data_IF_325255040615
#
_entry.id   IF_325255040615
#
_cell.length_a   1.000
_cell.length_b   1.000
_cell.length_c   1.000
_cell.angle_alpha   90.00
_cell.angle_beta   90.00
_cell.angle_gamma   90.00
#
_symmetry.space_group_name_H-M   'P 1'
#
loop_
_entity.id
_entity.type
_entity.pdbx_description
1 polymer ?
#
# COMPACT_ATOMS: atom_id res chain seq x y z
N UNK A 1 4.94 37.03 -21.21
CA UNK A 1 4.64 35.92 -21.27
C UNK A 1 4.31 35.64 -19.77
N UNK A 2 3.13 35.86 -18.96
CA UNK A 2 2.69 35.24 -18.00
C UNK A 2 3.25 33.43 -18.10
N UNK A 3 3.85 33.17 -17.24
CA UNK A 3 4.46 32.21 -17.31
C UNK A 3 3.39 31.41 -15.98
N UNK A 4 2.50 30.29 -16.51
CA UNK A 4 1.78 29.43 -15.48
C UNK A 4 2.38 28.95 -14.72
N UNK A 5 1.94 29.29 -13.70
CA UNK A 5 3.23 28.67 -12.55
C UNK A 5 1.94 27.33 -11.64
N UNK A 6 2.66 26.27 -11.38
CA UNK A 6 1.50 25.48 -10.38
C UNK A 6 2.24 25.49 -9.41
N UNK A 7 1.13 25.77 -8.29
CA UNK A 7 1.34 26.08 -6.78
C UNK A 7 0.42 25.11 -6.13
N UNK A 8 1.69 24.43 -5.31
CA UNK A 8 1.56 23.10 -4.44
C UNK A 8 1.80 23.76 -2.95
N UNK A 9 0.35 24.09 -2.26
CA UNK A 9 0.65 24.57 -1.18
C UNK A 9 0.50 23.31 -0.02
N UNK A 10 1.59 22.75 0.85
CA UNK A 10 2.04 22.07 1.85
C UNK A 10 3.11 21.11 1.02
N UNK A 11 4.54 21.68 2.18
CA UNK A 11 5.14 20.50 1.98
C UNK A 11 5.66 19.11 2.58
N UNK A 12 4.22 18.35 3.02
CA UNK A 12 4.33 17.27 3.61
C UNK A 12 4.65 16.19 2.11
N UNK A 13 4.82 14.69 2.74
CA UNK A 13 4.56 13.58 1.56
C UNK A 13 3.75 13.56 0.44
N UNK A 14 2.43 13.83 0.70
CA UNK A 14 1.66 14.30 -0.54
C UNK A 14 2.21 15.73 -1.68
N UNK A 15 2.38 16.25 -1.01
CA UNK A 15 3.03 17.55 -1.89
C UNK A 15 4.25 17.58 -2.47
N UNK A 16 5.16 17.07 -1.84
CA UNK A 16 6.78 16.59 -2.34
C UNK A 16 6.40 15.45 -3.59
N UNK A 17 5.26 14.60 -3.26
CA UNK A 17 5.33 13.28 -4.11
C UNK A 17 4.39 14.23 -5.54
N UNK A 18 3.52 14.84 -4.96
CA UNK A 18 2.99 15.33 -5.98
C UNK A 18 3.68 16.51 -7.40
N UNK A 19 5.00 17.16 -6.11
CA UNK A 19 5.85 17.89 -7.43
C UNK A 19 6.83 17.08 -8.35
N UNK A 20 7.12 15.87 -7.38
CA UNK A 20 8.14 15.03 -7.88
C UNK A 20 7.16 14.54 -9.07
N UNK A 21 6.38 13.93 -9.13
CA UNK A 21 5.99 13.57 -10.27
C UNK A 21 5.22 14.17 -11.25
N UNK A 22 4.75 15.43 -11.45
CA UNK A 22 4.49 16.90 -11.81
C UNK A 22 5.83 17.06 -12.82
N UNK A 23 7.39 17.09 -12.05
CA UNK A 23 8.50 17.45 -12.27
C UNK A 23 9.09 16.67 -13.70
N UNK A 24 8.78 15.29 -13.65
CA UNK A 24 8.98 14.33 -14.49
C UNK A 24 8.33 14.09 -15.40
N UNK A 25 6.67 14.82 -15.45
CA UNK A 25 6.15 14.51 -16.32
C UNK A 25 6.15 15.63 -17.74
N UNK A 26 5.91 14.32 -19.07
CA UNK A 26 6.94 15.85 -20.37
C UNK A 26 5.64 16.51 -20.55
N UNK A 27 4.26 16.24 -20.23
CA UNK A 27 3.13 17.83 -20.51
C UNK A 27 3.66 18.79 -19.62
N UNK A 28 3.99 18.29 -18.44
CA UNK A 28 3.81 19.53 -17.64
C UNK A 28 5.49 20.59 -17.89
N UNK A 29 5.20 21.81 -18.76
CA UNK A 29 6.16 22.45 -18.65
C UNK A 29 6.51 23.91 -17.83
N UNK A 30 5.65 24.17 -16.84
CA UNK A 30 5.22 24.96 -16.38
C UNK A 30 6.10 24.96 -15.04
N UNK A 31 6.68 26.19 -14.56
CA UNK A 31 7.06 26.47 -13.15
C UNK A 31 6.37 25.26 -12.30
N UNK A 32 7.24 25.22 -10.97
CA UNK A 32 6.34 24.31 -10.13
C UNK A 32 6.82 24.88 -8.62
N UNK A 33 6.27 25.51 -7.99
CA UNK A 33 6.19 25.97 -6.40
C UNK A 33 5.51 25.62 -5.50
N UNK A 34 6.17 25.31 -4.28
CA UNK A 34 5.93 24.12 -3.12
C UNK A 34 5.75 25.32 -1.87
N UNK A 35 4.84 25.58 -1.51
CA UNK A 35 4.83 26.69 -0.23
C UNK A 35 4.26 26.23 0.65
N UNK A 36 5.33 26.35 1.87
CA UNK A 36 4.82 25.16 3.15
C UNK A 36 4.69 26.67 4.18
N UNK A 37 3.60 25.98 4.89
CA UNK A 37 3.53 27.46 5.93
C UNK A 37 4.65 27.02 7.68
N UNK A 38 4.95 25.97 7.46
CA UNK A 38 6.11 25.31 8.73
C UNK A 38 7.53 25.60 7.99
N UNK A 39 8.45 26.36 9.41
CA UNK A 39 9.75 26.44 8.98
C UNK A 39 10.61 25.34 8.69
N UNK A 40 10.03 23.95 8.67
CA UNK A 40 10.92 22.42 7.90
C UNK A 40 9.88 21.81 7.84
N UNK A 41 10.03 20.92 6.53
CA UNK A 41 9.84 20.40 5.44
C UNK A 41 9.18 18.61 6.40
N UNK A 42 7.64 18.93 6.76
CA UNK A 42 7.58 17.08 6.92
C UNK A 42 7.22 17.51 8.46
N UNK A 43 7.07 18.49 9.09
CA UNK A 43 6.97 19.08 10.40
C UNK A 43 5.32 18.98 11.06
N UNK A 44 4.53 18.40 10.29
CA UNK A 44 3.24 17.99 10.17
C UNK A 44 3.01 16.15 10.29
N UNK A 45 1.89 15.35 10.29
CA UNK A 45 1.48 14.28 9.61
C UNK A 45 2.54 13.57 9.49
N UNK A 46 3.42 14.12 8.35
CA UNK A 46 3.98 13.06 7.59
C UNK A 46 5.48 13.12 8.35
N UNK A 47 6.33 13.68 8.98
CA UNK A 47 7.01 13.48 10.11
C UNK A 47 6.98 13.00 11.51
N UNK A 48 5.65 12.67 11.72
CA UNK A 48 5.02 12.07 13.13
C UNK A 48 4.68 10.79 12.28
N UNK A 49 4.62 10.10 11.48
CA UNK A 49 4.11 9.04 10.34
C UNK A 49 5.28 7.66 11.48
N UNK A 50 4.71 6.81 11.58
CA UNK A 50 5.45 5.50 11.58
C UNK A 50 5.96 4.68 10.10
N UNK A 51 7.32 4.64 9.82
CA UNK A 51 7.68 4.44 8.70
C UNK A 51 7.49 3.22 7.68
N UNK A 52 5.88 2.71 7.62
CA UNK A 52 5.58 1.97 7.71
C UNK A 52 4.69 1.99 6.66
N UNK A 53 4.09 0.92 5.40
CA UNK A 53 3.42 0.95 4.12
C UNK A 53 3.07 -0.56 3.99
N UNK A 54 1.82 -0.74 3.83
CA UNK A 54 1.10 -1.87 4.16
C UNK A 54 0.00 -2.17 2.89
N UNK A 55 0.03 -3.17 2.30
CA UNK A 55 -0.32 -3.20 0.99
C UNK A 55 -2.19 -3.49 1.01
N UNK A 56 -2.50 -3.90 1.84
CA UNK A 56 -3.51 -4.41 2.47
C UNK A 56 -4.81 -3.98 3.55
N UNK A 57 -3.93 -2.64 4.25
CA UNK A 57 -4.73 -2.27 5.15
C UNK A 57 -5.71 -1.13 4.88
N UNK A 58 -6.29 -1.60 3.03
CA UNK A 58 -7.32 -0.50 2.99
C UNK A 58 -8.71 -0.86 3.28
N UNK A 59 -9.57 0.32 3.03
CA UNK A 59 -11.12 -0.68 2.64
C UNK A 59 -11.38 -0.86 1.60
N UNK A 60 -12.34 -1.35 0.79
CA UNK A 60 -13.07 -1.38 -0.47
C UNK A 60 -12.75 -0.18 -1.40
N UNK A 61 -13.26 1.35 -0.78
CA UNK A 61 -13.17 2.10 -1.62
C UNK A 61 -11.56 2.92 -2.13
N UNK A 62 -10.74 2.39 -1.08
CA UNK A 62 -8.96 2.66 -1.27
C UNK A 62 -8.42 1.60 -1.64
N UNK A 63 -8.63 0.45 -1.33
CA UNK A 63 -7.85 -0.98 -2.19
C UNK A 63 -6.84 -0.87 -3.06
N UNK A 64 -7.99 -0.25 -4.51
CA UNK A 64 -6.69 0.14 -5.91
C UNK A 64 -5.83 1.29 -5.42
N UNK A 65 -5.97 2.26 -4.71
CA UNK A 65 -4.67 3.23 -4.42
C UNK A 65 -4.09 2.61 -3.50
N UNK A 66 -4.35 1.98 -2.81
CA UNK A 66 -3.39 1.28 -1.68
C UNK A 66 -2.73 0.59 -2.77
N UNK A 67 -2.95 -0.37 -3.16
CA UNK A 67 -2.23 -1.41 -4.11
C UNK A 67 -1.24 -0.78 -4.90
N UNK A 68 -1.72 0.29 -5.55
CA UNK A 68 -0.71 1.25 -6.58
C UNK A 68 0.16 2.42 -5.36
N UNK A 69 -0.59 2.77 -4.27
CA UNK A 69 0.53 3.06 -3.60
C UNK A 69 2.04 2.22 -3.13
N UNK A 70 1.55 0.76 -2.49
CA UNK A 70 2.33 0.24 -2.23
C UNK A 70 3.16 -0.85 -3.65
N UNK A 71 3.09 -0.49 -4.42
CA UNK A 71 3.59 -1.26 -5.71
C UNK A 71 5.09 0.43 -5.92
N UNK A 72 4.25 1.44 -5.83
CA UNK A 72 5.04 2.34 -6.26
C UNK A 72 6.36 2.76 -5.46
N UNK A 73 6.04 2.93 -4.23
CA UNK A 73 7.05 2.66 -3.05
C UNK A 73 8.14 1.42 -3.47
N UNK A 74 8.05 0.74 -3.96
CA UNK A 74 8.62 -0.32 -4.17
C UNK A 74 9.79 -0.05 -5.66
N UNK A 75 8.89 0.36 -6.78
CA UNK A 75 9.56 0.71 -7.73
C UNK A 75 11.11 1.98 -7.34
N UNK A 76 10.27 2.95 -6.61
CA UNK A 76 11.26 4.02 -6.01
C UNK A 76 12.34 3.50 -5.37
N UNK A 77 11.70 2.39 -4.47
CA UNK A 77 12.76 2.15 -3.82
C UNK A 77 14.13 1.39 -4.62
N UNK A 78 13.74 0.50 -5.58
CA UNK A 78 14.46 -0.09 -6.68
C UNK A 78 15.46 1.01 -7.25
N UNK A 79 14.59 1.85 -8.14
CA UNK A 79 14.84 2.98 -9.04
C UNK A 79 16.06 3.83 -8.41
N UNK A 80 16.05 4.55 -7.01
CA UNK A 80 17.30 4.91 -6.44
C UNK A 80 17.56 4.66 -5.09
N UNK A 81 17.81 3.25 -5.29
CA UNK A 81 18.78 2.34 -4.52
C UNK A 81 18.80 2.57 -2.93
N UNK A 82 17.07 2.64 -2.52
CA UNK A 82 16.53 3.06 -1.05
C UNK A 82 16.65 2.54 0.08
N UNK A 83 17.22 0.96 -0.31
CA UNK A 83 17.63 0.11 0.94
C UNK A 83 18.96 0.32 1.56
N UNK A 84 19.93 0.77 0.18
CA UNK A 84 21.42 1.73 0.69
C UNK A 84 21.49 3.15 1.09
N UNK A 85 20.40 3.92 0.53
CA UNK A 85 20.00 5.13 1.05
C UNK A 85 19.55 5.01 2.38
N UNK A 86 18.50 4.94 2.17
CA UNK A 86 17.66 5.02 3.34
C UNK A 86 16.68 3.62 4.30
N UNK A 87 17.47 2.41 4.19
CA UNK A 87 17.10 1.36 4.84
C UNK A 87 15.59 0.62 4.29
N UNK A 88 15.33 1.36 3.13
CA UNK A 88 14.01 0.53 2.92
C UNK A 88 14.13 -0.78 2.74
N UNK A 89 12.74 -2.12 3.10
CA UNK A 89 12.94 -3.32 3.20
C UNK A 89 11.51 -3.23 3.33
N UNK A 90 11.60 -4.49 2.26
CA UNK A 90 10.37 -5.29 2.71
C UNK A 90 9.89 -6.06 3.82
N UNK A 91 8.67 -6.28 4.85
CA UNK A 91 8.67 -7.05 5.66
C UNK A 91 7.53 -7.68 5.68
N UNK A 92 7.16 -8.77 6.35
CA UNK A 92 5.94 -9.59 6.49
C UNK A 92 5.34 -9.13 8.18
N UNK A 93 4.06 -8.87 7.94
CA UNK A 93 3.41 -7.97 9.23
C UNK A 93 1.83 -9.40 8.99
N UNK A 94 2.34 -9.81 10.72
CA UNK A 94 0.85 -10.75 10.64
C UNK A 94 -0.06 -9.75 11.87
N UNK A 95 -0.97 -10.08 11.66
CA UNK A 95 -2.33 -9.37 12.71
C UNK A 95 -3.23 -10.45 13.27
N UNK A 96 -3.09 -10.15 14.33
CA UNK A 96 -3.93 -11.31 15.47
C UNK A 96 -5.15 -10.75 15.93
N UNK A 97 -6.32 -10.94 15.58
CA UNK A 97 -7.54 -10.80 15.79
C UNK A 97 -8.17 -11.37 16.89
N UNK A 98 -8.21 -11.15 18.17
CA UNK A 98 -8.58 -12.17 19.35
C UNK A 98 -9.88 -11.71 19.55
N UNK A 99 -11.15 -12.78 19.27
CA UNK A 99 -12.31 -12.64 19.01
C UNK A 99 -12.88 -12.64 21.17
N UNK A 100 -13.57 -11.95 22.06
CA UNK A 100 -14.23 -11.77 22.72
C UNK A 100 -15.56 -12.39 22.31
N UNK A 101 -15.58 -13.73 22.58
CA UNK A 101 -16.89 -14.69 22.15
C UNK A 101 -17.86 -14.18 23.87
N UNK A 102 -19.20 -13.52 23.45
CA UNK A 102 -20.17 -13.47 23.97
C UNK A 102 -21.27 -13.52 23.00
N UNK A 103 -21.92 -14.46 22.71
CA UNK A 103 -23.00 -14.60 21.99
C UNK A 103 -23.85 -13.93 22.28
N UNK A 104 -24.62 -12.80 22.12
CA UNK A 104 -25.72 -12.14 21.85
C UNK A 104 -26.80 -12.44 20.68
N UNK A 105 -27.80 -13.14 20.71
CA UNK A 105 -28.81 -13.16 19.35
C UNK A 105 -29.23 -12.37 19.02
N UNK A 106 -29.65 -11.59 18.64
CA UNK A 106 -30.53 -10.48 17.34
C UNK A 106 -30.65 -9.55 17.16
N UNK A 107 -29.82 -8.66 16.14
CA UNK A 107 -30.71 -7.69 15.40
C UNK A 107 -29.97 -7.58 14.38
N UNK A 108 -30.14 -7.51 13.20
CA UNK A 108 -29.35 -7.18 11.74
C UNK A 108 -29.13 -6.00 12.20
N UNK A 109 -28.06 -4.88 12.19
CA UNK A 109 -27.44 -3.73 12.01
C UNK A 109 -26.82 -3.93 10.76
N UNK A 110 -26.86 -2.40 10.12
CA UNK A 110 -26.18 -2.12 8.46
C UNK A 110 -24.55 -2.57 8.84
N UNK A 111 -24.24 -3.90 7.98
CA UNK A 111 -22.90 -4.06 7.79
C UNK A 111 -22.30 -3.29 6.94
N UNK A 112 -21.62 -2.04 7.65
CA UNK A 112 -20.68 -1.58 6.79
C UNK A 112 -19.27 -1.65 8.09
N UNK A 113 -18.60 -2.71 8.39
CA UNK A 113 -17.95 -3.12 8.23
C UNK A 113 -16.71 -3.71 7.79
N UNK A 114 -15.42 -3.48 8.24
CA UNK A 114 -14.00 -3.37 7.15
C UNK A 114 -14.24 -5.42 6.83
N UNK A 115 -14.66 -5.65 6.15
CA UNK A 115 -14.27 -7.04 5.66
C UNK A 115 -13.63 -6.88 4.43
N UNK A 116 -12.57 -7.56 4.48
CA UNK A 116 -10.83 -7.29 3.97
C UNK A 116 -11.63 -8.35 2.70
N UNK A 117 -10.64 -8.08 1.36
CA UNK A 117 -11.76 -9.24 0.38
C UNK A 117 -10.50 -10.43 0.80
N UNK A 118 -11.37 -11.66 0.26
CA UNK A 118 -10.53 -12.77 0.56
C UNK A 118 -9.66 -12.95 -0.35
N UNK A 119 -8.33 -13.54 0.30
CA UNK A 119 -7.04 -13.95 -0.12
C UNK A 119 -7.47 -14.98 -1.11
N UNK A 120 -7.53 -14.77 -2.66
CA UNK A 120 -7.43 -15.35 -3.36
C UNK A 120 -6.20 -16.51 -3.63
N UNK A 121 -6.73 -17.99 -2.74
CA UNK A 121 -5.88 -18.91 -2.57
C UNK A 121 -5.98 -19.82 -4.03
N UNK A 122 -4.40 -19.44 -4.48
CA UNK A 122 -3.68 -20.38 -5.15
C UNK A 122 -3.81 -22.06 -5.00
N UNK A 123 -4.72 -22.66 -5.86
CA UNK A 123 -4.95 -23.92 -5.29
C UNK A 123 -3.76 -24.84 -5.95
N UNK A 124 -2.65 -25.26 -5.02
CA UNK A 124 -1.74 -25.55 -5.17
C UNK A 124 -2.36 -27.22 -5.29
N UNK A 125 -2.52 -27.83 -6.24
CA UNK A 125 -2.84 -29.33 -6.49
C UNK A 125 -1.74 -29.99 -5.91
N UNK A 126 -1.60 -30.34 -4.92
CA UNK A 126 -0.50 -31.97 -4.54
C UNK A 126 -1.46 -32.57 -4.14
N UNK A 127 -1.02 -33.88 -4.98
CA UNK A 127 -1.69 -35.34 -4.75
C UNK A 127 -0.35 -36.24 -5.17
N UNK A 128 0.24 -36.47 -4.70
CA UNK A 128 1.11 -37.55 -4.71
C UNK A 128 0.69 -39.04 -3.88
N UNK A 129 -0.19 -39.70 -3.68
CA UNK A 129 -0.19 -41.40 -3.30
C UNK A 129 -0.27 -42.26 -4.38
N UNK A 130 0.98 -43.10 -4.03
CA UNK A 130 1.32 -44.28 -4.69
C UNK A 130 1.18 -45.00 -3.55
N UNK A 131 1.03 -46.66 -3.34
CA UNK A 131 0.73 -47.35 -4.83
C UNK A 131 0.29 -48.75 -3.73
N UNK A 132 -0.49 -49.35 -5.00
CA UNK A 132 -0.71 -51.14 -4.68
C UNK A 132 -0.63 -51.98 -5.81
N UNK A 133 0.79 -52.85 -5.52
CA UNK A 133 0.35 -54.00 -6.34
C UNK A 133 -0.46 -54.92 -6.36
N UNK A 134 -0.95 -55.44 -7.19
CA UNK A 134 -1.52 -56.96 -7.20
C UNK A 134 -0.83 -57.80 -8.39
N UNK A 135 -0.75 -58.92 -7.95
CA UNK A 135 -0.19 -60.08 -9.10
C UNK A 135 -1.11 -60.73 -9.80
N UNK A 136 -0.92 -61.94 -10.79
CA UNK A 136 -1.56 -62.99 -11.37
C UNK A 136 -2.57 -62.59 -12.64
N UNK A 137 -2.04 -62.93 -13.58
CA UNK A 137 -2.04 -64.13 -14.44
C UNK A 137 -3.17 -64.21 -15.46
N UNK A 138 -2.98 -64.75 -16.36
CA UNK A 138 -3.30 -64.91 -17.43
C UNK A 138 -2.80 -64.64 -18.85
#
# INVERSE_FOLDING_TARGET
>A
MSAYATVVLGAGIIGTETAFYLSNSPSHTSAICLVEAALEMFASASGKAGSLVAEDWFGPATTALGELSFRLHEELATEYEGRRNWGCSRSTGTIVVVGRGKQKKGKKRLEQGWNRAEPRSQQLRRSNITPRRKVRSG
#
